data_IF_666472305359
#
_entry.id   IF_666472305359
#
_cell.length_a   1.000
_cell.length_b   1.000
_cell.length_c   1.000
_cell.angle_alpha   90.00
_cell.angle_beta   90.00
_cell.angle_gamma   90.00
#
_symmetry.space_group_name_H-M   'P 1'
#
loop_
_entity.id
_entity.type
_entity.pdbx_description
1 polymer ?
#
# COMPACT_ATOMS: atom_id res chain seq x y z
N UNK A 1 19.92 17.13 -11.84
CA UNK A 1 21.07 16.68 -12.63
C UNK A 1 20.57 14.67 -12.13
N UNK A 2 20.36 13.99 -11.06
CA UNK A 2 20.04 12.85 -10.65
C UNK A 2 18.67 12.83 -11.14
N UNK A 3 18.12 13.17 -11.23
CA UNK A 3 16.41 13.18 -11.98
C UNK A 3 16.65 12.61 -13.55
N UNK A 4 17.18 13.70 -14.04
CA UNK A 4 17.44 13.47 -15.85
C UNK A 4 18.57 11.97 -16.26
N UNK A 5 19.36 12.19 -15.35
CA UNK A 5 20.16 10.77 -15.35
C UNK A 5 19.18 9.85 -15.26
N UNK A 6 18.38 9.58 -14.23
CA UNK A 6 17.45 8.16 -13.91
C UNK A 6 16.57 8.48 -15.11
N UNK A 7 16.31 9.17 -15.53
CA UNK A 7 14.73 9.14 -16.38
C UNK A 7 15.20 9.27 -17.91
N UNK A 8 14.81 7.55 -18.60
CA UNK A 8 15.09 7.38 -20.23
C UNK A 8 14.63 8.24 -20.95
N UNK A 9 15.33 8.17 -21.89
CA UNK A 9 15.22 9.27 -23.51
C UNK A 9 13.78 8.98 -23.82
N UNK A 10 13.11 7.95 -23.40
CA UNK A 10 12.25 7.30 -24.50
C UNK A 10 11.04 7.58 -23.59
N UNK A 11 10.75 8.30 -22.84
CA UNK A 11 9.78 8.75 -21.33
C UNK A 11 8.85 9.81 -22.08
N UNK A 12 7.44 9.98 -22.18
CA UNK A 12 6.55 10.58 -22.98
C UNK A 12 5.93 11.28 -22.06
N UNK A 13 5.53 10.61 -21.08
CA UNK A 13 4.90 11.15 -19.94
C UNK A 13 5.48 10.71 -18.42
N UNK A 14 5.33 11.45 -17.59
CA UNK A 14 6.08 11.38 -16.38
C UNK A 14 4.39 11.98 -15.00
N UNK A 15 4.16 10.93 -14.40
CA UNK A 15 3.03 10.99 -13.04
C UNK A 15 3.77 11.18 -12.02
N UNK A 16 3.62 12.59 -10.92
CA UNK A 16 4.05 12.29 -9.84
C UNK A 16 2.92 12.53 -9.19
N UNK A 17 3.08 11.46 -8.07
CA UNK A 17 2.10 11.12 -6.85
C UNK A 17 2.27 11.93 -5.44
N UNK A 18 1.71 13.08 -4.88
CA UNK A 18 1.90 13.25 -3.79
C UNK A 18 1.22 13.05 -2.83
N UNK A 19 1.98 12.65 -1.83
CA UNK A 19 1.43 12.39 -0.49
C UNK A 19 0.62 13.36 0.46
N UNK A 20 0.55 14.85 0.02
CA UNK A 20 0.60 15.77 0.69
C UNK A 20 -0.63 16.38 -0.78
N UNK A 21 -1.52 17.16 0.18
CA UNK A 21 -2.04 18.54 -0.67
C UNK A 21 -2.01 19.68 -0.05
N UNK A 22 -1.43 20.51 -1.23
CA UNK A 22 -1.70 21.59 -1.26
C UNK A 22 -2.93 22.98 -1.53
N UNK A 23 -3.64 23.35 -0.99
CA UNK A 23 -4.89 23.58 -1.29
C UNK A 23 -4.86 24.92 -1.64
N UNK A 24 -3.80 26.23 -1.26
CA UNK A 24 -3.97 27.00 -2.24
C UNK A 24 -2.68 27.46 -2.92
N UNK A 25 -2.17 26.00 -3.45
CA UNK A 25 -0.71 26.50 -4.03
C UNK A 25 -1.35 25.76 -6.12
N UNK A 26 -0.61 25.86 -7.16
CA UNK A 26 -0.98 25.22 -8.21
C UNK A 26 -0.68 23.88 -7.94
N UNK A 27 0.11 23.30 -7.23
CA UNK A 27 0.32 22.00 -7.44
C UNK A 27 0.87 21.85 -6.32
N UNK A 28 0.96 20.03 -5.83
CA UNK A 28 1.87 19.71 -4.71
C UNK A 28 3.63 19.60 -4.61
N UNK A 29 3.87 19.76 -3.72
CA UNK A 29 5.47 20.21 -3.66
C UNK A 29 5.96 19.47 -4.49
N UNK A 30 6.36 18.19 -4.82
CA UNK A 30 6.83 17.11 -5.51
C UNK A 30 6.68 17.60 -7.05
N UNK A 31 5.49 17.75 -7.20
CA UNK A 31 4.96 17.57 -8.57
C UNK A 31 5.52 19.09 -9.18
N UNK A 32 5.67 20.10 -8.47
CA UNK A 32 6.05 21.62 -8.58
C UNK A 32 7.60 21.26 -9.03
N UNK A 33 7.92 20.74 -8.24
CA UNK A 33 9.62 20.48 -8.25
C UNK A 33 9.85 19.54 -9.63
N UNK A 34 9.53 18.50 -10.03
CA UNK A 34 9.61 17.76 -10.90
C UNK A 34 9.27 18.52 -12.50
N UNK A 35 7.78 19.45 -12.45
CA UNK A 35 7.65 20.45 -13.88
C UNK A 35 8.71 21.45 -13.69
N UNK A 36 9.20 22.07 -12.87
CA UNK A 36 10.53 22.53 -12.65
C UNK A 36 11.66 22.08 -13.43
N UNK A 37 11.94 20.77 -12.84
CA UNK A 37 13.29 19.99 -13.28
C UNK A 37 13.02 19.67 -14.71
N UNK A 38 11.97 19.26 -15.19
CA UNK A 38 11.31 19.42 -16.65
C UNK A 38 11.80 20.15 -17.56
N UNK A 39 11.41 21.53 -17.24
CA UNK A 39 11.63 22.91 -18.06
C UNK A 39 13.12 23.26 -17.85
N UNK A 40 13.84 22.79 -16.80
CA UNK A 40 14.77 23.43 -17.11
C UNK A 40 16.19 22.33 -17.88
N UNK A 41 15.21 21.01 -18.20
CA UNK A 41 16.13 19.99 -18.61
C UNK A 41 16.11 20.36 -20.35
N UNK A 42 14.95 21.34 -20.37
CA UNK A 42 13.85 21.47 -22.09
C UNK A 42 13.97 19.90 -22.69
N UNK A 43 13.64 19.54 -21.69
CA UNK A 43 12.36 17.81 -22.50
C UNK A 43 10.88 18.04 -22.30
N UNK A 44 10.27 17.80 -23.35
CA UNK A 44 9.24 17.86 -23.84
C UNK A 44 8.42 16.61 -23.25
N UNK A 45 8.74 16.35 -21.84
CA UNK A 45 7.67 15.33 -21.21
C UNK A 45 6.34 15.75 -20.73
N UNK A 46 5.64 15.15 -20.86
CA UNK A 46 4.12 16.00 -20.25
C UNK A 46 4.24 15.01 -18.47
N UNK A 47 4.08 16.10 -17.76
CA UNK A 47 3.68 15.83 -16.23
C UNK A 47 2.62 15.87 -16.01
N UNK A 48 1.92 14.62 -15.37
CA UNK A 48 0.59 14.74 -14.68
C UNK A 48 1.01 14.90 -13.02
N UNK A 49 -0.18 15.99 -12.32
CA UNK A 49 -0.49 15.28 -10.86
C UNK A 49 -0.86 14.60 -10.59
N UNK A 50 -1.03 13.63 -9.40
CA UNK A 50 -1.87 13.11 -8.50
C UNK A 50 -1.74 13.02 -7.12
N UNK A 51 -2.67 13.26 -6.11
CA UNK A 51 -2.67 12.61 -4.79
C UNK A 51 -3.20 11.25 -3.98
N UNK A 52 -2.30 10.93 -3.40
CA UNK A 52 -2.45 9.59 -3.17
C UNK A 52 -2.72 9.38 -1.48
N UNK A 53 -3.04 8.39 -0.56
CA UNK A 53 -2.15 7.79 0.61
C UNK A 53 -2.41 9.26 1.74
N UNK A 54 -3.71 10.25 1.59
CA UNK A 54 -3.91 11.30 2.16
C UNK A 54 -4.51 11.20 3.43
N UNK A 55 -4.41 11.52 4.60
CA UNK A 55 -5.21 11.05 5.19
C UNK A 55 -4.77 9.34 6.49
N UNK A 56 -3.44 9.20 5.82
CA UNK A 56 -3.00 7.83 6.21
C UNK A 56 -3.68 6.43 5.48
N UNK A 57 -4.55 6.90 4.23
CA UNK A 57 -4.76 5.69 3.44
C UNK A 57 -4.20 4.88 2.61
N UNK A 58 -4.06 3.91 2.63
CA UNK A 58 -3.26 2.85 2.33
C UNK A 58 -2.92 3.31 0.21
N UNK A 59 -1.94 2.94 0.06
CA UNK A 59 -1.75 2.57 -1.56
C UNK A 59 -1.69 1.42 -2.27
N UNK A 60 -2.17 0.74 -2.78
CA UNK A 60 -2.09 -0.60 -3.10
C UNK A 60 -1.58 -0.71 -4.79
N UNK A 61 -1.30 -2.06 -4.93
CA UNK A 61 -1.05 -2.43 -6.52
C UNK A 61 -2.20 -2.19 -7.41
N UNK A 62 -3.13 -2.42 -6.94
CA UNK A 62 -4.42 -1.88 -8.02
C UNK A 62 -4.35 -0.41 -8.39
N UNK A 63 -4.49 0.40 -7.23
CA UNK A 63 -4.31 1.90 -7.28
C UNK A 63 -3.05 2.40 -8.11
N UNK A 64 -2.01 1.55 -8.38
CA UNK A 64 -0.93 2.05 -9.45
C UNK A 64 -1.41 1.46 -10.35
N UNK A 65 -1.93 0.39 -10.69
CA UNK A 65 -2.52 -0.07 -12.48
C UNK A 65 -3.81 1.36 -12.38
N UNK A 66 -4.35 1.40 -11.65
CA UNK A 66 -5.15 3.00 -11.61
C UNK A 66 -4.62 3.99 -12.76
N UNK A 67 -3.05 4.18 -11.92
CA UNK A 67 -2.41 5.51 -12.19
C UNK A 67 -1.84 4.85 -13.58
N UNK A 68 -1.39 3.89 -14.13
CA UNK A 68 -0.70 3.60 -15.37
C UNK A 68 -2.04 3.80 -16.00
N UNK A 69 -3.74 3.19 -16.10
CA UNK A 69 -4.32 3.42 -17.21
C UNK A 69 -4.91 4.63 -17.15
N UNK A 70 -5.22 5.61 -16.36
CA UNK A 70 -4.89 6.77 -16.51
C UNK A 70 -3.91 7.80 -17.44
N UNK A 71 -2.48 7.08 -17.15
CA UNK A 71 -1.25 7.17 -17.91
C UNK A 71 -1.56 7.21 -19.54
N UNK A 72 -2.10 5.54 -19.95
CA UNK A 72 -2.28 5.25 -20.85
C UNK A 72 -3.63 5.89 -21.90
N UNK A 73 -4.60 6.43 -21.59
CA UNK A 73 -5.58 7.13 -21.79
C UNK A 73 -5.22 8.59 -22.69
N UNK A 74 -5.81 8.42 -24.32
CA UNK A 74 -5.90 9.84 -25.04
C UNK A 74 -6.02 11.36 -24.17
N UNK A 75 -6.84 11.00 -23.57
CA UNK A 75 -7.10 12.30 -22.22
C UNK A 75 -6.60 12.09 -20.71
N UNK A 76 -5.78 12.20 -20.69
CA UNK A 76 -5.47 11.64 -19.05
C UNK A 76 -5.85 13.02 -18.06
N UNK A 77 -6.36 12.29 -16.80
CA UNK A 77 -7.21 13.13 -15.84
C UNK A 77 -5.46 14.03 -15.35
N UNK A 78 -5.87 15.20 -14.92
CA UNK A 78 -4.40 15.82 -14.21
C UNK A 78 -4.64 16.40 -13.16
N UNK A 79 -4.76 16.28 -12.06
CA UNK A 79 -4.49 16.90 -10.48
C UNK A 79 -5.64 15.90 -10.05
N UNK A 80 -5.15 14.60 -10.56
CA UNK A 80 -6.48 13.38 -9.82
C UNK A 80 -5.89 12.97 -8.36
N UNK A 81 -6.53 12.13 -7.86
CA UNK A 81 -6.81 11.49 -6.53
C UNK A 81 -7.22 9.96 -6.90
N UNK A 82 -6.26 9.27 -6.01
CA UNK A 82 -6.30 7.90 -6.14
C UNK A 82 -6.24 6.99 -4.74
N UNK A 83 -7.35 6.14 -4.54
CA UNK A 83 -8.07 5.66 -3.15
C UNK A 83 -8.27 6.94 -2.42
N UNK A 84 -8.55 7.88 -2.61
CA UNK A 84 -9.40 9.25 -1.75
C UNK A 84 -10.41 9.24 -2.85
N UNK A 85 -11.99 9.82 -2.38
CA UNK A 85 -12.89 9.67 -3.46
C UNK A 85 -13.09 11.47 -3.18
N UNK A 86 -12.94 11.74 -4.55
CA UNK A 86 -13.19 13.47 -4.52
C UNK A 86 -14.58 14.07 -4.87
N UNK A 87 -15.54 13.88 -4.11
CA UNK A 87 -16.83 14.25 -4.82
C UNK A 87 -17.45 15.58 -5.29
N UNK A 88 -16.50 16.47 -5.33
CA UNK A 88 -16.79 17.60 -5.34
C UNK A 88 -16.12 18.15 -6.95
N UNK A 89 -14.75 17.84 -7.28
CA UNK A 89 -14.49 17.81 -8.75
C UNK A 89 -14.19 16.76 -9.16
N UNK A 90 -14.61 15.40 -8.91
CA UNK A 90 -14.98 13.69 -9.65
C UNK A 90 -13.52 13.88 -10.37
N UNK A 91 -12.23 14.39 -9.65
CA UNK A 91 -10.96 13.91 -10.30
C UNK A 91 -10.38 12.17 -10.00
N UNK A 92 -11.38 11.78 -8.79
CA UNK A 92 -10.93 10.57 -8.79
C UNK A 92 -10.67 9.10 -9.57
N UNK A 93 -9.36 8.79 -9.83
CA UNK A 93 -9.58 7.59 -10.12
C UNK A 93 -10.45 6.48 -10.28
N UNK A 94 -11.23 5.30 -10.90
CA UNK A 94 -11.71 4.57 -11.00
C UNK A 94 -10.46 3.14 -10.37
N UNK A 95 -10.51 2.34 -9.61
CA UNK A 95 -9.98 1.85 -9.40
C UNK A 95 -10.17 0.13 -9.89
N UNK A 96 -9.01 -0.48 -9.90
CA UNK A 96 -9.77 -1.73 -10.95
C UNK A 96 -9.40 -2.98 -9.41
N UNK A 97 -10.04 -4.11 -9.98
CA UNK A 97 -10.26 -4.85 -8.87
C UNK A 97 -8.73 -5.50 -8.44
N UNK A 98 -8.65 -5.74 -6.90
CA UNK A 98 -7.15 -6.25 -6.33
C UNK A 98 -6.69 -7.20 -6.90
N UNK A 99 -5.35 -6.95 -7.04
CA UNK A 99 -4.21 -7.07 -7.80
C UNK A 99 -2.92 -7.89 -6.82
N UNK A 100 -3.19 -9.31 -7.61
CA UNK A 100 -1.71 -9.58 -5.88
C UNK A 100 -0.56 -10.11 -7.24
N UNK A 101 0.55 -9.22 -6.44
CA UNK A 101 1.86 -9.27 -7.57
C UNK A 101 3.14 -10.13 -6.49
N UNK A 102 2.18 -10.87 -5.46
CA UNK A 102 3.38 -12.06 -5.28
C UNK A 102 3.60 -13.19 -5.67
N UNK A 103 4.35 -14.13 -5.21
CA UNK A 103 4.58 -15.45 -6.06
C UNK A 103 2.87 -16.31 -5.48
N UNK A 104 3.06 -17.25 -5.45
CA UNK A 104 1.98 -17.99 -5.10
C UNK A 104 2.37 -18.85 -3.94
N UNK A 105 3.49 -19.15 -3.90
CA UNK A 105 4.47 -19.48 -2.53
C UNK A 105 4.76 -18.69 -1.25
N UNK A 106 4.80 -17.47 -1.72
CA UNK A 106 4.35 -16.42 -0.66
C UNK A 106 3.13 -17.09 0.18
N UNK A 107 3.56 -16.75 1.71
CA UNK A 107 2.15 -17.08 2.66
C UNK A 107 2.01 -16.02 3.24
N UNK A 108 0.88 -15.16 3.68
CA UNK A 108 0.14 -14.05 4.12
C UNK A 108 -0.42 -14.61 4.92
N UNK A 109 -0.41 -13.55 6.48
CA UNK A 109 -0.91 -13.95 7.69
C UNK A 109 -1.15 -12.63 8.09
N UNK A 110 -2.14 -12.30 8.33
CA UNK A 110 -2.86 -11.06 9.11
C UNK A 110 -3.14 -11.48 10.57
N UNK A 111 -3.00 -10.64 11.72
CA UNK A 111 -3.02 -11.03 13.45
C UNK A 111 -3.65 -9.92 13.85
N UNK A 112 -4.13 -9.71 14.28
CA UNK A 112 -5.39 -9.01 15.29
C UNK A 112 -5.30 -9.25 16.64
N UNK A 113 -4.31 -8.09 17.21
CA UNK A 113 -4.49 -7.97 18.36
C UNK A 113 -4.45 -6.36 19.66
N UNK A 114 -4.95 -6.39 20.71
CA UNK A 114 -5.12 -5.46 21.46
C UNK A 114 -3.98 -4.78 22.19
N UNK A 115 -3.69 -3.65 21.91
CA UNK A 115 -2.31 -2.74 22.15
C UNK A 115 -1.81 -3.07 23.58
N UNK A 116 -1.05 -4.23 23.83
CA UNK A 116 0.39 -4.13 25.13
C UNK A 116 -0.19 -5.73 25.26
N UNK A 117 -0.97 -6.27 24.67
CA UNK A 117 -1.69 -7.77 24.70
C UNK A 117 0.17 -8.87 24.48
N UNK A 118 1.27 -8.19 24.11
CA UNK A 118 2.22 -9.14 23.23
C UNK A 118 2.36 -9.61 22.14
N UNK A 119 1.05 -9.84 21.21
CA UNK A 119 0.86 -10.10 19.75
C UNK A 119 2.46 -9.22 19.32
N UNK A 120 2.29 -8.07 19.33
CA UNK A 120 3.65 -7.31 18.49
C UNK A 120 5.07 -8.13 18.66
N UNK A 121 5.05 -8.34 19.67
CA UNK A 121 6.24 -9.10 20.56
C UNK A 121 6.42 -11.02 20.18
N UNK A 122 5.15 -11.33 20.07
CA UNK A 122 4.82 -12.50 19.75
C UNK A 122 5.69 -12.54 18.24
N UNK A 123 4.53 -11.90 17.22
CA UNK A 123 5.29 -11.44 16.29
C UNK A 123 6.71 -11.67 15.38
N UNK A 124 6.50 -10.86 16.40
CA UNK A 124 9.30 -10.19 16.18
C UNK A 124 9.40 -11.63 16.43
N UNK A 125 9.34 -12.30 17.52
CA UNK A 125 10.01 -13.87 18.22
C UNK A 125 9.67 -14.74 16.86
N UNK A 126 8.51 -15.09 16.26
CA UNK A 126 7.78 -16.01 15.06
C UNK A 126 8.59 -15.83 13.85
N UNK A 127 8.90 -14.26 13.51
CA UNK A 127 9.52 -13.84 11.89
C UNK A 127 11.15 -14.27 12.27
N UNK A 128 12.01 -13.88 13.37
CA UNK A 128 13.48 -14.33 14.16
C UNK A 128 13.29 -15.76 13.81
N UNK A 129 12.12 -16.75 14.26
CA UNK A 129 12.41 -18.22 14.35
C UNK A 129 12.62 -19.04 12.76
N UNK A 130 11.33 -18.04 11.76
CA UNK A 130 11.82 -18.37 10.65
C UNK A 130 12.86 -18.42 9.80
N UNK A 131 13.16 -17.05 9.95
CA UNK A 131 14.36 -16.81 9.45
C UNK A 131 15.64 -17.25 9.31
N UNK A 132 15.41 -17.39 11.01
CA UNK A 132 17.02 -18.63 11.83
C UNK A 132 16.98 -19.85 11.57
N UNK A 133 15.85 -20.12 11.33
CA UNK A 133 15.60 -21.95 11.14
C UNK A 133 15.48 -22.58 9.86
N UNK A 134 15.44 -21.45 8.72
CA UNK A 134 14.79 -21.53 7.46
C UNK A 134 15.63 -20.75 6.59
N UNK A 135 15.47 -21.50 5.17
CA UNK A 135 15.62 -20.49 4.20
C UNK A 135 14.84 -19.57 3.31
N UNK A 136 13.50 -19.69 4.29
CA UNK A 136 12.67 -18.22 4.22
C UNK A 136 12.82 -16.94 4.44
N UNK A 137 12.77 -16.11 3.29
CA UNK A 137 12.84 -14.72 3.13
C UNK A 137 10.63 -14.51 4.32
N UNK A 138 11.68 -13.21 5.08
CA UNK A 138 9.92 -13.00 6.06
C UNK A 138 10.21 -11.24 6.00
N UNK A 139 8.66 -11.08 5.97
CA UNK A 139 8.25 -9.18 6.01
C UNK A 139 7.06 -8.98 7.43
N UNK A 140 7.19 -8.33 8.00
CA UNK A 140 6.38 -7.49 8.93
C UNK A 140 5.72 -6.00 8.83
N UNK A 141 4.91 -6.11 9.01
CA UNK A 141 4.33 -4.36 8.79
C UNK A 141 3.32 -4.85 9.79
N UNK A 142 3.40 -3.60 10.98
CA UNK A 142 2.54 -3.00 12.03
C UNK A 142 1.90 -1.96 12.05
N UNK A 143 0.58 -2.14 12.54
CA UNK A 143 -0.55 -0.89 12.28
C UNK A 143 -0.87 -1.23 13.77
N UNK A 144 -0.81 0.42 14.33
CA UNK A 144 -1.34 0.56 15.28
C UNK A 144 -2.16 1.71 15.45
N UNK A 145 -3.07 1.40 16.02
CA UNK A 145 -4.05 2.63 16.66
C UNK A 145 -3.33 3.84 16.80
N UNK A 146 -3.96 5.01 17.31
CA UNK A 146 -3.04 6.42 17.95
C UNK A 146 -3.05 5.68 19.27
N UNK A 147 -4.09 4.69 20.34
CA UNK A 147 -3.92 4.59 21.40
C UNK A 147 -3.23 4.08 21.75
N UNK A 148 -2.23 4.39 22.85
CA UNK A 148 -1.15 3.36 22.82
C UNK A 148 -1.47 1.71 23.93
N UNK A 149 -2.19 2.27 24.95
CA UNK A 149 -3.09 0.99 24.92
C UNK A 149 -4.53 0.97 25.18
N UNK A 150 -5.13 -0.96 24.89
CA UNK A 150 -6.23 -1.05 24.40
C UNK A 150 -6.80 -0.42 23.19
N UNK A 151 -5.84 0.15 22.33
CA UNK A 151 -5.93 0.32 20.81
C UNK A 151 -5.72 -0.59 20.13
N UNK A 152 -6.83 -1.22 19.03
CA UNK A 152 -6.51 -2.36 18.24
C UNK A 152 -4.60 -2.40 17.16
N UNK A 153 -4.04 -3.40 17.05
CA UNK A 153 -3.06 -3.48 16.51
C UNK A 153 -3.27 -4.63 15.42
N UNK A 154 -2.59 -4.40 14.09
CA UNK A 154 -3.01 -5.46 13.76
C UNK A 154 -1.12 -5.21 12.64
N UNK A 155 -1.20 -6.97 12.67
CA UNK A 155 0.25 -7.52 12.16
C UNK A 155 0.09 -7.76 10.68
N UNK A 156 0.44 -7.29 9.54
CA UNK A 156 0.28 -8.32 8.28
C UNK A 156 1.93 -8.67 8.12
N UNK A 157 2.19 -10.59 8.40
CA UNK A 157 3.59 -11.39 8.26
C UNK A 157 2.75 -11.92 6.75
N UNK A 158 4.41 -11.63 5.90
CA UNK A 158 4.80 -12.23 4.82
C UNK A 158 5.54 -13.48 5.04
N UNK A 159 5.83 -14.25 4.22
CA UNK A 159 7.16 -15.35 4.45
C UNK A 159 6.95 -15.99 3.04
N UNK A 160 8.07 -16.77 2.91
CA UNK A 160 8.10 -16.90 1.43
C UNK A 160 9.29 -17.51 1.04
N UNK A 161 10.07 -18.39 -0.46
CA UNK A 161 11.29 -18.60 -0.54
C UNK A 161 12.55 -17.76 -1.15
N UNK A 162 11.94 -16.42 -1.64
CA UNK A 162 12.31 -15.17 -2.29
C UNK A 162 12.38 -14.14 -1.38
N UNK A 163 13.07 -12.53 -1.66
CA UNK A 163 13.06 -11.68 -1.04
C UNK A 163 11.82 -11.27 -1.45
N UNK A 164 11.06 -10.44 -0.37
CA UNK A 164 9.57 -9.64 -0.05
C UNK A 164 9.48 -8.37 -0.57
N UNK A 165 9.33 -7.80 -1.67
CA UNK A 165 8.99 -6.53 -1.50
C UNK A 165 8.00 -5.74 -1.46
N UNK A 166 7.03 -6.16 -0.74
CA UNK A 166 5.41 -5.38 -0.86
C UNK A 166 4.64 -4.77 0.60
N UNK A 167 5.55 -3.73 0.46
CA UNK A 167 4.60 -2.70 1.28
C UNK A 167 3.38 -2.30 1.50
N UNK A 168 2.55 -2.97 1.17
CA UNK A 168 0.93 -2.49 1.27
C UNK A 168 0.63 -3.94 1.76
N UNK A 169 -0.28 -3.58 2.56
CA UNK A 169 -1.45 -4.12 3.66
C UNK A 169 -2.01 -5.74 2.89
N UNK A 170 -1.78 -6.67 3.76
CA UNK A 170 -2.47 -7.97 3.11
C UNK A 170 -3.87 -7.63 3.00
N UNK A 171 -4.51 -8.13 1.30
CA UNK A 171 -5.96 -7.59 1.50
C UNK A 171 -6.58 -9.02 1.01
N UNK A 172 -5.57 -10.09 1.37
CA UNK A 172 -6.03 -11.61 0.90
C UNK A 172 -5.19 -12.34 1.95
N UNK A 173 -5.57 -12.70 3.01
CA UNK A 173 -5.04 -13.60 3.52
C UNK A 173 -4.69 -15.12 3.80
N UNK A 174 -3.66 -16.01 3.99
CA UNK A 174 -3.84 -17.44 3.81
C UNK A 174 -4.01 -18.07 4.98
N UNK A 175 -4.22 -17.00 6.54
CA UNK A 175 -4.00 -17.22 7.99
C UNK A 175 -4.39 -15.80 8.46
N UNK A 176 -5.34 -16.17 9.58
CA UNK A 176 -6.07 -15.06 10.09
C UNK A 176 -5.84 -15.59 11.60
N UNK A 177 -5.12 -14.77 12.77
CA UNK A 177 -5.41 -15.27 14.15
C UNK A 177 -6.27 -13.79 14.72
N UNK A 178 -6.81 -13.94 15.78
CA UNK A 178 -7.61 -12.84 16.89
C UNK A 178 -7.48 -13.32 17.73
N UNK A 179 -6.59 -12.39 18.74
CA UNK A 179 -6.51 -12.74 19.72
C UNK A 179 -7.12 -12.07 21.10
N UNK A 180 -8.31 -11.38 20.86
CA UNK A 180 -9.17 -11.13 21.44
C UNK A 180 -11.00 -11.37 20.47
N UNK A 181 -11.41 -12.13 21.15
CA UNK A 181 -12.59 -12.45 20.70
C UNK A 181 -13.70 -11.67 20.39
N UNK A 182 -13.59 -10.71 21.02
CA UNK A 182 -14.64 -9.35 20.67
C UNK A 182 -14.09 -8.83 19.47
N UNK A 183 -13.11 -8.99 19.00
CA UNK A 183 -12.61 -8.50 17.42
C UNK A 183 -13.95 -9.35 16.80
N UNK A 184 -13.96 -10.44 16.71
CA UNK A 184 -14.76 -10.91 15.76
C UNK A 184 -15.73 -10.53 15.27
N UNK A 185 -16.55 -10.17 16.01
CA UNK A 185 -17.55 -9.20 15.88
C UNK A 185 -17.45 -8.06 15.65
N UNK A 186 -16.36 -7.26 15.60
CA UNK A 186 -16.05 -5.79 15.64
C UNK A 186 -15.54 -5.42 14.42
N UNK A 187 -14.65 -6.55 13.99
CA UNK A 187 -14.47 -5.93 12.79
C UNK A 187 -14.60 -7.11 11.37
N UNK A 188 -14.70 -6.56 10.31
CA UNK A 188 -14.62 -7.91 9.47
C UNK A 188 -13.54 -8.31 9.46
N UNK A 189 -13.09 -9.51 9.70
CA UNK A 189 -12.17 -10.81 9.41
C UNK A 189 -12.22 -11.42 7.90
N UNK A 190 -13.65 -11.19 7.07
CA UNK A 190 -13.52 -11.71 5.78
C UNK A 190 -12.71 -10.76 4.81
N UNK A 191 -11.31 -10.60 5.08
CA UNK A 191 -10.25 -10.87 4.37
C UNK A 191 -9.38 -11.80 3.67
N UNK A 192 -10.17 -13.35 4.19
CA UNK A 192 -9.88 -14.62 4.08
C UNK A 192 -10.27 -14.19 2.49
N UNK A 193 -9.57 -14.90 2.02
CA UNK A 193 -9.82 -15.90 0.28
C UNK A 193 -10.56 -16.69 0.78
N UNK A 194 -11.61 -17.06 0.75
CA UNK A 194 -12.32 -18.70 0.75
C UNK A 194 -12.69 -19.37 -0.60
N UNK A 195 -10.96 -19.78 -0.96
CA UNK A 195 -11.08 -20.61 -2.25
C UNK A 195 -10.78 -21.94 -1.46
N UNK A 196 -10.53 -22.45 -0.04
CA UNK A 196 -10.56 -23.28 0.47
C UNK A 196 -11.15 -23.43 2.48
N UNK A 197 -11.39 -24.20 3.14
CA UNK A 197 -11.66 -24.08 4.44
C UNK A 197 -10.43 -23.05 5.14
N UNK A 198 -10.06 -22.49 5.41
CA UNK A 198 -9.38 -21.50 5.93
C UNK A 198 -9.75 -21.68 7.67
N UNK A 199 -8.94 -22.09 8.39
CA UNK A 199 -8.89 -22.73 9.66
C UNK A 199 -9.16 -21.47 10.68
N UNK A 200 -9.87 -20.99 11.19
CA UNK A 200 -9.82 -19.75 11.80
C UNK A 200 -9.09 -20.54 13.51
N UNK A 201 -8.33 -20.06 13.47
CA UNK A 201 -7.85 -20.43 15.24
C UNK A 201 -7.68 -19.15 16.07
N UNK A 202 -8.98 -19.30 16.69
CA UNK A 202 -9.32 -18.06 18.02
C UNK A 202 -8.56 -18.40 19.30
N UNK A 203 -7.22 -18.40 19.22
CA UNK A 203 -6.59 -18.93 20.84
C UNK A 203 -7.08 -17.78 22.05
#
# INVERSE_FOLDING_TARGET
KHFDAALPKTVKKVCVLDKVKEDNAYGDPLYLDVNCAMNDLDRHVRVLAGEFGIGGKEFTPAMVQAVFNNMKSEKPKNHFTVGVEDDVRHTSLPIPPPLNTLPSDVKQCILYGLGSDGTVGATQEAIKLIVGNTDLYAQANFGFDAHKSGGLTVTHVRFGPEPIKAEYNIQDADYIGCHLASYVHKYDLSLIHISEPTRRVVI
#
